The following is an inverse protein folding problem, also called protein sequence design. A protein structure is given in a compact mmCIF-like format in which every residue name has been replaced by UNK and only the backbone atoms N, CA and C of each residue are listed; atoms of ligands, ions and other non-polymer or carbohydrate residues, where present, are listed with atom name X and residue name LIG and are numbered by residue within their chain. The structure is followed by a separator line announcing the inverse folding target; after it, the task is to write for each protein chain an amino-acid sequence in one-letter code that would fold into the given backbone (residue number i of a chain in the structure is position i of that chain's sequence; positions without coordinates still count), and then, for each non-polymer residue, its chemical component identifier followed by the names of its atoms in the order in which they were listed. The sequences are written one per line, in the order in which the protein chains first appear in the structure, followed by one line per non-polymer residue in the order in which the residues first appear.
data_IF_554298022561
#
_entry.id   IF_554298022561
#
_cell.length_a   1.000
_cell.length_b   1.000
_cell.length_c   1.000
_cell.angle_alpha   90.00
_cell.angle_beta   90.00
_cell.angle_gamma   90.00
#
_symmetry.space_group_name_H-M   'P 1'
#
loop_
_entity.id
_entity.type
_entity.pdbx_description
1 polymer ?
#
# COMPACT_ATOMS: atom_id res chain seq x y z
N UNK A 1 -30.14 -7.82 43.63
CA UNK A 1 -30.04 -7.94 42.28
C UNK A 1 -29.80 -6.91 41.12
N UNK A 2 -29.81 -5.53 41.86
CA UNK A 2 -29.63 -4.83 40.66
C UNK A 2 -27.92 -4.01 40.26
N UNK A 3 -27.34 -4.31 41.29
CA UNK A 3 -25.40 -3.63 41.62
C UNK A 3 -24.95 -4.50 40.19
N UNK A 4 -25.49 -5.94 39.66
CA UNK A 4 -24.88 -7.28 39.25
C UNK A 4 -25.49 -6.43 37.30
N UNK A 5 -26.11 -6.12 37.22
CA UNK A 5 -26.71 -5.30 35.79
C UNK A 5 -26.07 -4.05 35.64
N UNK A 6 -25.49 -2.90 36.06
CA UNK A 6 -24.75 -1.90 36.17
C UNK A 6 -23.18 -2.26 35.60
N UNK A 7 -22.91 -3.27 36.57
CA UNK A 7 -21.43 -3.92 36.14
C UNK A 7 -21.14 -4.29 34.85
N UNK A 8 -22.34 -4.98 34.43
CA UNK A 8 -22.14 -5.47 33.12
C UNK A 8 -21.89 -4.61 31.96
N UNK A 9 -23.38 -3.84 32.39
CA UNK A 9 -23.49 -2.82 31.19
C UNK A 9 -21.92 -1.79 31.19
N UNK A 10 -21.13 -1.77 32.43
CA UNK A 10 -19.96 -0.64 31.90
C UNK A 10 -18.95 -1.63 31.82
N UNK A 11 -18.97 -3.29 32.15
CA UNK A 11 -18.03 -3.79 31.53
C UNK A 11 -18.54 -4.11 30.00
N UNK A 12 -19.21 -4.03 29.10
CA UNK A 12 -19.60 -4.38 27.69
C UNK A 12 -19.09 -2.99 27.03
N UNK A 13 -19.73 -1.05 27.80
CA UNK A 13 -19.39 -0.35 27.32
C UNK A 13 -17.96 -0.21 27.22
N UNK A 14 -17.15 0.09 28.20
CA UNK A 14 -15.97 -0.62 28.33
C UNK A 14 -15.01 -1.33 26.88
N UNK A 15 -15.50 -2.38 26.90
CA UNK A 15 -15.18 -3.40 25.53
C UNK A 15 -15.45 -2.86 24.39
N UNK A 16 -16.71 -2.05 24.21
CA UNK A 16 -16.61 -1.57 22.93
C UNK A 16 -15.79 -0.06 22.47
N UNK A 17 -15.74 0.53 23.85
CA UNK A 17 -14.75 1.79 23.25
C UNK A 17 -13.52 1.24 23.49
N UNK A 18 -12.46 -0.08 23.62
CA UNK A 18 -11.40 -0.40 23.74
C UNK A 18 -11.64 -0.94 21.96
N UNK A 19 -12.52 -1.48 21.76
CA UNK A 19 -12.92 -2.22 20.39
C UNK A 19 -12.85 -1.29 19.35
N UNK A 20 -13.14 -0.04 19.21
CA UNK A 20 -13.48 1.13 18.47
C UNK A 20 -11.90 1.53 18.27
N UNK A 21 -11.35 1.34 19.50
CA UNK A 21 -9.61 2.27 19.55
C UNK A 21 -9.04 1.41 18.71
N UNK A 22 -8.97 0.04 19.24
CA UNK A 22 -8.10 -1.16 18.32
C UNK A 22 -8.34 -0.80 16.83
N UNK A 23 -9.38 -0.89 16.61
CA UNK A 23 -9.79 -1.00 14.91
C UNK A 23 -9.24 0.29 14.19
N UNK A 24 -9.67 1.65 14.93
CA UNK A 24 -8.54 2.61 14.95
C UNK A 24 -7.14 2.81 14.17
N UNK A 25 -6.43 2.02 15.12
CA UNK A 25 -5.23 1.72 15.19
C UNK A 25 -4.41 1.42 13.82
N UNK A 26 -5.33 0.72 12.73
CA UNK A 26 -4.84 0.22 11.51
C UNK A 26 -4.85 1.40 10.43
N UNK A 27 -5.31 1.98 10.78
CA UNK A 27 -5.24 3.41 9.59
C UNK A 27 -5.00 4.52 10.44
N UNK A 28 -3.59 5.35 9.89
CA UNK A 28 -3.37 6.52 10.73
C UNK A 28 -3.41 7.61 9.45
N UNK A 29 -4.38 8.04 8.86
CA UNK A 29 -4.27 8.97 8.02
C UNK A 29 -3.46 10.22 7.97
N UNK A 30 -2.87 10.79 7.03
CA UNK A 30 -2.51 12.17 7.26
C UNK A 30 -3.25 12.74 5.85
N UNK A 31 -4.28 13.45 6.25
CA UNK A 31 -5.12 14.53 5.18
C UNK A 31 -4.57 15.45 4.79
N UNK A 32 -4.46 16.16 3.71
CA UNK A 32 -3.92 17.56 3.50
C UNK A 32 -5.45 18.13 3.20
N UNK A 33 -5.59 19.11 3.64
CA UNK A 33 -6.62 20.51 3.23
C UNK A 33 -6.54 20.24 1.68
N UNK A 34 -7.90 20.15 0.80
CA UNK A 34 -7.97 20.47 -0.57
C UNK A 34 -7.71 21.81 -1.19
N UNK A 35 -7.58 22.97 -0.82
CA UNK A 35 -6.82 24.20 -0.82
C UNK A 35 -5.50 24.05 -0.65
N UNK A 36 -4.61 23.09 0.01
CA UNK A 36 -3.81 23.13 0.08
C UNK A 36 -2.78 23.24 -0.68
N UNK A 37 -1.45 24.33 -0.76
CA UNK A 37 -0.70 24.82 -1.92
C UNK A 37 0.94 24.21 -1.55
N UNK A 38 1.07 23.50 -0.54
CA UNK A 38 2.35 22.85 -0.55
C UNK A 38 2.63 21.85 0.45
N UNK A 39 3.16 21.28 0.71
CA UNK A 39 3.81 20.83 1.91
C UNK A 39 5.78 20.92 1.59
N UNK A 40 6.18 20.70 2.97
CA UNK A 40 7.55 20.48 3.31
C UNK A 40 7.90 19.02 4.02
N UNK A 41 9.17 18.69 3.12
CA UNK A 41 9.96 17.14 3.86
C UNK A 41 11.25 17.92 3.61
N UNK A 42 11.80 16.96 5.02
CA UNK A 42 12.82 17.59 5.62
C UNK A 42 13.77 16.15 4.89
N UNK A 43 14.44 15.92 4.15
CA UNK A 43 15.35 14.66 3.59
C UNK A 43 17.01 14.87 3.65
N UNK A 44 17.92 13.93 4.24
CA UNK A 44 19.05 14.23 4.92
C UNK A 44 19.16 15.77 4.49
N UNK A 45 19.35 16.31 5.30
CA UNK A 45 19.38 17.89 5.54
C UNK A 45 19.35 19.18 4.60
N UNK A 46 18.36 18.35 3.22
CA UNK A 46 17.57 19.46 2.60
C UNK A 46 16.03 19.52 2.90
N UNK A 47 15.98 20.40 2.65
CA UNK A 47 14.47 21.13 2.67
C UNK A 47 13.77 21.06 1.50
N UNK A 48 13.17 19.75 0.81
CA UNK A 48 12.41 19.55 -0.24
C UNK A 48 10.93 20.36 -0.06
N UNK A 49 10.73 21.90 -0.31
CA UNK A 49 9.01 21.83 -1.09
C UNK A 49 8.07 21.63 -1.90
N UNK A 50 7.61 20.49 -1.66
CA UNK A 50 6.34 20.00 -2.91
C UNK A 50 5.61 21.28 -2.94
N UNK A 51 5.36 21.98 -3.96
CA UNK A 51 4.30 22.78 -4.76
C UNK A 51 2.96 22.09 -5.38
N UNK A 52 1.76 21.90 -5.07
CA UNK A 52 0.44 21.45 -5.66
C UNK A 52 0.43 22.73 -6.59
N UNK A 53 -0.71 22.31 -7.58
CA UNK A 53 -1.38 23.04 -8.74
C UNK A 53 -2.63 22.34 -9.62
N UNK A 54 -3.21 23.28 -10.21
CA UNK A 54 -4.36 22.79 -10.72
C UNK A 54 -5.92 21.48 -9.46
N UNK A 55 -6.88 21.19 -10.26
CA UNK A 55 -7.44 20.42 -9.36
C UNK A 55 -7.21 18.83 -8.94
N UNK A 56 -6.18 18.59 -10.19
CA UNK A 56 -5.79 17.34 -9.59
C UNK A 56 -4.49 17.35 -8.83
N UNK A 57 -3.97 18.42 -8.03
CA UNK A 57 -3.42 18.52 -6.96
C UNK A 57 -1.64 17.70 -7.74
N UNK A 58 -1.36 17.96 -9.16
CA UNK A 58 -0.42 18.51 -9.74
C UNK A 58 0.90 18.75 -8.53
N UNK A 59 1.96 17.82 -8.27
CA UNK A 59 3.23 18.49 -7.48
C UNK A 59 4.31 18.51 -8.15
N UNK A 60 5.39 19.99 -7.89
CA UNK A 60 6.52 20.21 -8.65
C UNK A 60 7.47 20.35 -7.08
N UNK A 61 8.65 19.61 -7.06
CA UNK A 61 9.22 19.80 -5.94
C UNK A 61 10.48 20.97 -6.52
N UNK A 62 10.65 21.25 -5.18
CA UNK A 62 11.28 22.84 -4.93
C UNK A 62 12.38 22.18 -4.20
N UNK A 63 13.79 22.43 -4.26
CA UNK A 63 15.11 22.12 -2.76
C UNK A 63 15.69 23.46 -2.58
N UNK A 64 15.69 23.33 -1.44
CA UNK A 64 15.94 24.95 -0.72
C UNK A 64 15.25 25.75 -1.42
N UNK A 65 14.27 25.91 -1.08
CA UNK A 65 13.85 26.86 -1.92
C UNK A 65 13.68 27.61 -2.91
N UNK A 66 14.76 26.87 -4.19
CA UNK A 66 15.48 27.10 -4.93
C UNK A 66 15.39 26.90 -6.44
N UNK A 67 16.10 25.19 -6.18
CA UNK A 67 15.67 24.78 -7.97
C UNK A 67 14.60 23.86 -8.05
N UNK A 68 14.60 23.93 -8.63
CA UNK A 68 12.92 22.68 -9.14
C UNK A 68 13.81 21.18 -9.55
N UNK A 69 13.39 20.39 -8.28
CA UNK A 69 14.03 18.86 -8.58
C UNK A 69 13.76 18.20 -10.07
N UNK A 70 14.72 17.65 -10.34
CA UNK A 70 14.20 17.04 -11.99
C UNK A 70 14.92 16.11 -12.05
N UNK A 71 13.84 14.81 -12.11
CA UNK A 71 13.53 13.55 -11.91
C UNK A 71 13.68 12.67 -13.37
N UNK A 72 14.24 11.74 -13.57
CA UNK A 72 14.63 10.62 -14.49
C UNK A 72 12.93 10.23 -14.91
N UNK A 73 11.86 10.62 -14.01
CA UNK A 73 10.66 9.92 -14.28
C UNK A 73 10.11 11.09 -14.29
N UNK A 74 8.56 10.84 -14.89
CA UNK A 74 7.84 11.82 -14.53
C UNK A 74 6.74 11.66 -13.70
N UNK A 75 5.64 12.77 -13.13
CA UNK A 75 4.74 11.75 -12.24
C UNK A 75 3.57 13.01 -12.89
N UNK A 76 2.52 12.05 -13.33
CA UNK A 76 1.00 12.87 -13.54
C UNK A 76 0.72 12.61 -12.56
N UNK A 77 -0.48 13.34 -11.75
CA UNK A 77 -1.54 13.41 -10.33
C UNK A 77 -3.04 13.59 -11.45
N UNK A 78 -3.43 12.34 -10.78
CA UNK A 78 -4.88 12.59 -11.41
C UNK A 78 -5.62 12.23 -10.13
N UNK A 79 -7.08 12.88 -10.52
CA UNK A 79 -8.19 12.04 -9.87
C UNK A 79 -9.12 11.38 -9.83
N UNK A 80 -9.99 10.54 -9.40
CA UNK A 80 -10.59 9.48 -10.35
C UNK A 80 -11.23 8.68 -8.70
N UNK A 81 -12.71 8.87 -9.63
CA UNK A 81 -13.85 8.12 -8.63
C UNK A 81 -13.77 6.48 -8.18
N UNK A 82 -13.76 6.64 -6.86
CA UNK A 82 -14.06 5.41 -6.27
C UNK A 82 -15.51 4.92 -5.37
N UNK A 83 -15.63 3.24 -5.84
CA UNK A 83 -17.05 2.99 -5.68
C UNK A 83 -17.25 3.11 -3.87
N UNK A 84 -16.34 3.46 -3.30
CA UNK A 84 -16.77 4.33 -1.71
C UNK A 84 -17.22 5.37 -1.74
N UNK A 85 -17.57 6.25 -3.60
CA UNK A 85 -18.19 7.52 -3.58
C UNK A 85 -17.33 8.60 -3.06
N UNK A 86 -16.19 8.07 -3.22
CA UNK A 86 -15.22 9.34 -2.72
C UNK A 86 -14.21 9.86 -3.91
N UNK A 87 -13.22 10.76 -4.50
CA UNK A 87 -12.64 11.23 -5.06
C UNK A 87 -11.17 11.19 -4.51
N UNK A 88 -10.39 10.38 -5.32
CA UNK A 88 -9.12 9.57 -4.66
C UNK A 88 -8.19 10.18 -5.56
N UNK A 89 -7.01 10.80 -5.16
CA UNK A 89 -5.54 11.22 -5.73
C UNK A 89 -5.15 10.08 -5.93
N UNK A 90 -4.17 9.92 -7.14
CA UNK A 90 -3.06 8.76 -7.96
C UNK A 90 -2.23 9.49 -8.30
N UNK A 91 -0.84 9.02 -8.83
CA UNK A 91 0.11 9.33 -9.09
C UNK A 91 0.63 8.65 -10.05
N UNK A 92 0.96 8.77 -11.34
CA UNK A 92 1.50 7.59 -12.47
C UNK A 92 3.12 8.46 -12.32
N UNK A 93 3.60 7.68 -12.19
CA UNK A 93 5.20 7.31 -12.60
C UNK A 93 5.67 6.62 -13.52
N UNK A 94 5.72 7.37 -14.62
CA UNK A 94 6.71 6.91 -15.61
C UNK A 94 7.88 7.52 -16.20
N UNK A 95 9.00 5.97 -16.28
CA UNK A 95 10.31 6.50 -16.78
C UNK A 95 10.72 7.06 -17.69
N UNK A 96 11.89 7.91 -17.78
CA UNK A 96 11.95 8.86 -19.19
C UNK A 96 12.32 8.42 -20.37
N UNK A 97 13.15 7.66 -19.94
CA UNK A 97 14.07 6.75 -21.27
C UNK A 97 14.09 5.02 -21.18
N UNK A 98 13.38 4.89 -20.69
CA UNK A 98 13.31 3.44 -20.53
C UNK A 98 11.54 2.91 -20.91
N UNK A 99 11.16 2.01 -21.91
CA UNK A 99 9.77 1.87 -21.81
C UNK A 99 9.78 0.87 -20.82
N UNK A 100 8.40 0.87 -20.41
CA UNK A 100 7.97 0.20 -19.58
C UNK A 100 7.67 -1.17 -19.81
N UNK A 101 7.81 -2.05 -18.99
CA UNK A 101 7.09 -3.71 -19.37
C UNK A 101 6.46 -4.25 -18.59
N UNK A 102 6.37 -3.49 -17.49
CA UNK A 102 5.10 -3.55 -16.12
C UNK A 102 5.09 -2.59 -15.54
N UNK A 103 3.77 -2.77 -14.93
CA UNK A 103 3.17 -1.68 -14.06
C UNK A 103 2.81 -1.74 -12.88
N UNK A 104 3.24 -0.93 -12.24
CA UNK A 104 3.25 -1.75 -10.63
C UNK A 104 1.71 -0.43 -9.88
N UNK A 105 0.62 -1.31 -9.58
CA UNK A 105 -0.16 -0.52 -8.48
C UNK A 105 0.18 -0.93 -7.43
N UNK A 106 0.56 0.58 -6.87
CA UNK A 106 1.22 0.57 -5.33
C UNK A 106 0.15 0.97 -4.55
N UNK A 107 0.17 0.19 -3.14
CA UNK A 107 -0.97 0.12 -2.07
C UNK A 107 0.36 0.48 -1.15
N UNK A 108 0.36 1.68 -0.38
CA UNK A 108 1.10 2.28 0.34
C UNK A 108 0.58 1.66 2.02
N UNK A 109 1.49 1.70 3.24
CA UNK A 109 1.37 1.44 4.21
C UNK A 109 0.17 2.63 5.13
N UNK A 110 0.50 1.77 6.35
CA UNK A 110 -0.41 2.08 7.38
C UNK A 110 -0.55 3.77 7.53
N UNK A 111 0.66 4.44 7.26
CA UNK A 111 0.70 6.14 7.22
C UNK A 111 1.59 6.74 6.31
N UNK A 112 1.55 7.88 6.53
CA UNK A 112 1.70 8.77 5.67
C UNK A 112 0.70 9.07 4.11
N UNK A 113 1.23 9.59 3.08
CA UNK A 113 0.46 9.37 1.58
C UNK A 113 1.37 9.83 0.39
N UNK A 114 0.51 9.74 -0.37
CA UNK A 114 1.33 9.45 -2.03
C UNK A 114 2.78 10.39 -1.90
N UNK A 115 2.56 11.61 -1.21
CA UNK A 115 3.76 12.87 -1.30
C UNK A 115 4.77 12.04 -0.24
N UNK A 116 4.60 11.29 0.62
CA UNK A 116 6.16 10.90 1.05
C UNK A 116 6.27 9.07 1.27
N UNK A 117 5.17 8.47 0.46
CA UNK A 117 5.14 7.11 -0.27
C UNK A 117 5.72 6.59 -1.42
N UNK A 118 5.88 7.54 -2.27
CA UNK A 118 5.97 7.24 -3.86
C UNK A 118 7.52 6.67 -3.85
N UNK A 119 7.97 6.94 -2.88
CA UNK A 119 9.79 6.71 -3.10
C UNK A 119 10.22 5.37 -2.92
N UNK A 120 8.95 4.66 -2.11
CA UNK A 120 9.48 3.49 -2.25
C UNK A 120 9.53 2.76 -3.64
N UNK A 121 8.66 3.71 -4.68
CA UNK A 121 8.67 2.65 -6.21
C UNK A 121 9.78 3.57 -7.40
N UNK A 122 10.14 4.36 -6.80
CA UNK A 122 11.22 5.41 -7.80
C UNK A 122 12.21 4.50 -8.40
N UNK A 123 13.06 3.72 -7.24
CA UNK A 123 14.08 2.95 -7.70
C UNK A 123 13.66 2.47 -8.92
N UNK A 124 12.52 0.99 -8.70
CA UNK A 124 12.13 0.46 -9.80
C UNK A 124 11.75 1.01 -11.31
N UNK A 125 11.77 2.13 -11.12
CA UNK A 125 11.45 2.61 -12.63
C UNK A 125 12.46 2.06 -13.13
N UNK A 126 13.58 2.66 -12.78
CA UNK A 126 15.19 2.03 -13.46
C UNK A 126 15.36 0.94 -14.01
N UNK A 127 14.40 0.17 -13.47
CA UNK A 127 14.39 -1.08 -14.01
C UNK A 127 13.20 -1.51 -15.43
N UNK A 128 12.36 -0.53 -15.59
CA UNK A 128 11.71 -1.02 -16.60
C UNK A 128 10.11 -1.01 -15.98
N UNK A 129 9.88 -0.54 -14.94
CA UNK A 129 8.65 -0.36 -14.08
C UNK A 129 8.02 0.75 -14.33
N UNK A 130 6.43 0.90 -14.33
CA UNK A 130 6.01 2.38 -14.45
C UNK A 130 5.44 1.84 -12.95
N UNK A 131 4.80 2.83 -11.94
CA UNK A 131 4.14 2.93 -11.28
C UNK A 131 3.07 4.17 -10.79
N UNK A 132 1.56 3.55 -10.81
CA UNK A 132 0.80 3.94 -10.21
C UNK A 132 0.51 3.82 -8.72
N UNK A 133 0.99 5.13 -8.14
CA UNK A 133 0.44 5.34 -6.58
C UNK A 133 -0.67 5.93 -6.30
N UNK A 134 -1.42 5.48 -5.05
CA UNK A 134 -2.81 5.44 -4.84
C UNK A 134 -3.00 6.50 -3.15
N UNK A 135 -3.26 7.12 -3.12
CA UNK A 135 -3.68 7.49 -1.70
C UNK A 135 -5.39 6.78 -1.70
N UNK A 136 -5.61 6.29 -0.12
CA UNK A 136 -6.94 5.63 -0.41
C UNK A 136 -7.91 6.76 0.41
N UNK A 137 -9.20 6.71 0.41
CA UNK A 137 -10.27 7.31 1.18
C UNK A 137 -9.63 8.51 2.50
N UNK A 138 -9.68 9.40 2.68
CA UNK A 138 -8.83 10.35 3.76
C UNK A 138 -7.51 10.39 3.84
N UNK A 139 -6.48 9.53 2.99
CA UNK A 139 -5.48 10.01 2.88
C UNK A 139 -5.01 11.56 1.78
N UNK A 140 -4.18 11.69 2.24
CA UNK A 140 -3.48 12.63 0.94
C UNK A 140 -4.56 13.82 0.99
N UNK A 141 -4.37 13.85 -0.43
CA UNK A 141 -6.21 14.61 -1.32
C UNK A 141 -7.00 14.35 -1.52
N UNK A 142 -7.29 12.31 -1.11
CA UNK A 142 -8.29 11.75 -1.10
C UNK A 142 -9.81 12.17 -1.03
N UNK A 143 -10.56 12.28 -0.95
CA UNK A 143 -11.66 12.65 -0.36
C UNK A 143 -12.72 11.31 0.73
N UNK A 144 -13.13 11.73 1.91
CA UNK A 144 -13.75 11.18 2.73
C UNK A 144 -13.02 10.43 3.55
N UNK A 145 -13.45 9.19 4.33
CA UNK A 145 -12.63 8.88 5.62
C UNK A 145 -11.76 7.38 5.55
N UNK A 146 -10.48 7.32 5.98
CA UNK A 146 -9.97 6.80 6.08
C UNK A 146 -11.09 5.13 7.06
N UNK A 147 -11.53 4.38 6.53
CA UNK A 147 -12.49 2.78 6.76
C UNK A 147 -11.46 1.94 6.03
N UNK A 148 -11.43 0.13 6.61
CA UNK A 148 -10.88 -0.59 5.97
C UNK A 148 -11.95 -0.56 5.11
N UNK A 149 -13.05 -0.64 5.26
CA UNK A 149 -14.22 -0.96 4.04
C UNK A 149 -14.09 0.20 2.87
N UNK A 150 -13.63 1.18 3.04
CA UNK A 150 -13.49 2.19 1.61
C UNK A 150 -12.39 1.91 1.46
N UNK A 151 -11.59 1.45 2.41
CA UNK A 151 -9.67 0.90 1.37
C UNK A 151 -9.60 -0.03 0.73
N UNK A 152 -10.55 -0.88 0.90
CA UNK A 152 -11.20 -2.19 -0.19
C UNK A 152 -11.40 -1.48 -1.04
N UNK A 153 -12.70 -0.81 -1.22
CA UNK A 153 -13.47 -0.40 -2.31
C UNK A 153 -12.04 0.62 -3.19
N UNK A 154 -11.45 1.56 -2.35
CA UNK A 154 -10.30 2.42 -3.52
C UNK A 154 -9.59 1.33 -3.68
N UNK A 155 -9.03 0.22 -3.52
CA UNK A 155 -8.16 -0.47 -3.84
C UNK A 155 -8.65 -1.31 -5.43
N UNK A 156 -9.68 -1.50 -5.27
CA UNK A 156 -10.34 -2.04 -6.32
C UNK A 156 -10.82 -0.82 -7.25
N UNK A 157 -11.55 -0.03 -7.18
CA UNK A 157 -11.31 1.63 -7.83
C UNK A 157 -10.25 1.69 -8.49
N UNK A 158 -9.08 1.72 -7.93
CA UNK A 158 -7.27 2.27 -8.59
C UNK A 158 -7.41 1.13 -9.47
N UNK A 159 -7.22 -0.50 -9.05
CA UNK A 159 -7.28 -1.21 -10.12
C UNK A 159 -8.00 -1.32 -11.43
N UNK A 160 -9.23 -0.72 -11.49
CA UNK A 160 -10.08 -0.32 -12.26
C UNK A 160 -10.05 0.79 -13.40
N UNK A 161 -9.50 1.62 -12.82
CA UNK A 161 -8.55 3.11 -12.88
C UNK A 161 -7.72 2.74 -14.05
N UNK A 162 -6.86 2.03 -13.39
CA UNK A 162 -5.72 1.67 -14.14
C UNK A 162 -6.05 1.03 -15.49
N UNK A 163 -6.41 -0.22 -15.29
CA UNK A 163 -6.49 -0.72 -16.28
C UNK A 163 -7.57 0.31 -17.36
N UNK A 164 -7.93 0.90 -17.24
CA UNK A 164 -8.89 2.27 -18.33
C UNK A 164 -7.66 2.74 -18.89
N UNK A 165 -6.56 3.49 -18.59
CA UNK A 165 -5.28 3.70 -19.03
C UNK A 165 -5.07 3.63 -20.12
N UNK A 166 -4.86 3.98 -21.45
CA UNK A 166 -4.36 3.92 -22.31
C UNK A 166 -2.37 3.30 -22.44
N UNK A 167 -1.89 4.26 -21.55
CA UNK A 167 -0.51 4.32 -21.41
C UNK A 167 0.06 2.75 -20.54
N UNK A 168 -1.09 1.59 -19.99
CA UNK A 168 -0.58 0.59 -19.36
C UNK A 168 -1.02 -0.28 -20.19
N UNK A 169 -1.86 0.09 -21.46
CA UNK A 169 -1.84 -1.17 -22.84
C UNK A 169 -0.27 -1.43 -23.46
N UNK A 170 -0.46 -2.71 -23.10
CA UNK A 170 0.70 -3.55 -23.05
C UNK A 170 1.92 -4.00 -22.15
N UNK A 171 1.56 -3.35 -20.79
CA UNK A 171 2.50 -3.83 -19.66
C UNK A 171 1.79 -4.94 -18.97
N UNK A 172 2.78 -5.69 -18.09
CA UNK A 172 2.03 -6.66 -17.49
C UNK A 172 1.25 -5.66 -16.08
N UNK A 173 0.55 -6.26 -15.43
CA UNK A 173 0.19 -5.55 -14.69
C UNK A 173 0.28 -6.08 -13.38
N UNK A 174 1.29 -5.53 -11.93
CA UNK A 174 1.34 -6.01 -11.09
C UNK A 174 0.86 -5.20 -9.40
N UNK A 175 0.01 -6.22 -9.13
CA UNK A 175 -0.27 -5.23 -7.73
C UNK A 175 1.10 -5.10 -6.45
N UNK A 176 1.26 -4.34 -5.92
CA UNK A 176 2.65 -4.53 -4.70
C UNK A 176 1.82 -3.83 -3.63
N UNK A 177 1.82 -4.47 -2.73
CA UNK A 177 1.33 -3.73 -1.31
C UNK A 177 2.90 -3.90 -0.67
N UNK A 178 2.73 -2.67 0.45
CA UNK A 178 3.75 -2.78 1.68
C UNK A 178 2.67 -2.50 2.81
N UNK A 179 3.50 -3.50 3.89
CA UNK A 179 2.60 -3.42 5.59
C UNK A 179 0.95 -3.55 5.27
N UNK A 180 0.03 -2.79 5.76
CA UNK A 180 -1.37 -2.49 5.27
C UNK A 180 -1.38 -2.75 4.23
N UNK A 181 -0.82 -1.96 3.09
CA UNK A 181 -1.29 -1.99 1.94
C UNK A 181 -1.17 -3.26 1.39
N UNK A 182 0.32 -4.30 1.44
CA UNK A 182 0.56 -5.75 1.04
C UNK A 182 -0.71 -6.53 1.91
N UNK A 183 -1.80 -6.61 3.19
CA UNK A 183 -2.71 -7.16 3.11
C UNK A 183 -3.81 -6.67 2.47
N UNK A 184 -3.98 -5.43 1.94
CA UNK A 184 -5.03 -4.99 1.17
C UNK A 184 -4.67 -5.48 -0.52
N UNK A 185 -3.73 -5.69 -0.94
CA UNK A 185 -3.18 -6.28 -2.24
C UNK A 185 -3.18 -7.65 -2.56
N UNK A 186 -2.93 -8.23 -1.47
CA UNK A 186 -3.64 -9.75 -1.11
C UNK A 186 -5.23 -10.05 -2.04
N UNK A 187 -5.80 -8.92 -0.83
CA UNK A 187 -7.49 -9.48 -1.48
C UNK A 187 -7.78 -8.91 -2.37
N UNK A 188 -7.49 -7.57 -3.00
CA UNK A 188 -7.34 -7.16 -4.11
C UNK A 188 -7.23 -8.10 -5.45
N UNK A 189 -6.18 -8.59 -5.44
CA UNK A 189 -5.57 -9.08 -6.55
C UNK A 189 -6.46 -11.10 -6.54
N UNK A 190 -6.62 -11.03 -5.12
CA UNK A 190 -7.75 -12.49 -5.20
C UNK A 190 -8.97 -12.19 -5.53
N UNK A 191 -9.76 -10.76 -5.73
CA UNK A 191 -10.97 -10.30 -6.52
C UNK A 191 -10.47 -10.54 -7.76
N UNK A 192 -9.63 -9.53 -8.52
CA UNK A 192 -9.41 -9.62 -9.57
C UNK A 192 -8.11 -10.29 -10.23
N UNK A 193 -8.40 -11.73 -10.44
CA UNK A 193 -7.36 -12.58 -10.75
C UNK A 193 -6.71 -12.38 -12.19
N UNK A 194 -7.77 -12.00 -12.80
CA UNK A 194 -7.95 -12.04 -14.27
C UNK A 194 -7.29 -10.93 -15.22
N UNK A 195 -7.52 -9.41 -13.62
CA UNK A 195 -7.34 -8.41 -14.34
C UNK A 195 -5.67 -8.02 -14.25
N UNK A 196 -4.76 -8.72 -13.84
CA UNK A 196 -3.25 -9.05 -13.22
C UNK A 196 -2.19 -9.76 -13.74
N UNK A 197 -1.23 -9.77 -13.58
CA UNK A 197 -0.28 -10.78 -13.86
C UNK A 197 0.06 -11.21 -12.88
N UNK A 198 0.53 -10.87 -11.68
CA UNK A 198 1.25 -10.92 -10.82
C UNK A 198 0.80 -10.00 -9.36
N UNK A 199 1.34 -10.75 -8.20
CA UNK A 199 1.17 -10.37 -6.62
C UNK A 199 2.64 -9.80 -5.96
N UNK A 200 2.93 -8.78 -5.37
CA UNK A 200 3.80 -8.36 -4.48
C UNK A 200 3.42 -8.31 -3.33
N UNK A 201 3.74 -9.08 -1.95
CA UNK A 201 3.42 -8.10 -1.10
C UNK A 201 4.68 -8.24 0.01
N UNK A 202 5.44 -7.11 0.52
CA UNK A 202 5.78 -7.08 1.59
C UNK A 202 6.08 -6.31 3.23
N UNK A 203 7.04 -7.23 3.86
CA UNK A 203 6.26 -6.48 5.17
C UNK A 203 4.93 -6.67 5.67
N UNK A 204 4.16 -7.61 4.69
CA UNK A 204 2.61 -7.78 5.16
C UNK A 204 2.08 -8.60 6.44
N UNK A 205 1.15 -8.63 7.30
CA UNK A 205 0.63 -8.70 7.84
C UNK A 205 -0.48 -10.01 7.56
N UNK A 206 -0.51 -10.89 8.45
CA UNK A 206 -1.04 -11.97 7.21
C UNK A 206 -2.16 -11.97 7.93
N UNK A 207 -3.32 -11.22 9.21
CA UNK A 207 -4.30 -10.68 9.13
C UNK A 207 -4.35 -9.76 10.49
N UNK A 208 -5.69 -9.07 10.15
CA UNK A 208 -6.05 -7.45 11.38
C UNK A 208 -6.20 -8.27 12.77
N UNK A 209 -6.78 -9.53 12.98
CA UNK A 209 -6.60 -10.62 14.02
C UNK A 209 -5.06 -10.68 14.53
N UNK A 210 -4.28 -11.38 13.85
CA UNK A 210 -2.80 -11.85 14.16
C UNK A 210 -2.00 -10.65 14.67
N UNK A 211 -1.99 -9.32 13.56
CA UNK A 211 -1.21 -8.52 14.31
C UNK A 211 -2.02 -7.51 15.43
N UNK A 212 -3.39 -7.45 15.36
CA UNK A 212 -4.03 -7.35 16.92
C UNK A 212 -3.11 -8.04 18.53
N UNK A 213 -3.04 -9.57 18.05
CA UNK A 213 -2.08 -9.88 18.75
C UNK A 213 -1.01 -9.79 19.33
N UNK A 214 0.10 -8.86 18.46
CA UNK A 214 0.97 -8.82 18.82
C UNK A 214 0.95 -7.10 19.48
N UNK A 215 0.03 -6.45 18.99
CA UNK A 215 -0.41 -5.19 20.15
C UNK A 215 -1.05 -5.18 21.34
N UNK A 216 -2.14 -6.44 21.28
CA UNK A 216 -2.70 -6.06 22.58
C UNK A 216 -3.32 -7.78 23.23
N UNK A 217 -1.85 -8.93 22.58
CA UNK A 217 -2.20 -10.26 23.13
C UNK A 217 -3.67 -10.50 22.81
N UNK A 218 -3.88 -11.63 23.75
CA UNK A 218 -5.35 -12.30 23.37
C UNK A 218 -6.35 -11.60 23.39
N UNK A 219 -6.80 -10.28 23.86
CA UNK A 219 -7.52 -9.78 23.81
C UNK A 219 -7.88 -8.55 22.80
N UNK A 220 -6.61 -8.36 21.70
CA UNK A 220 -6.63 -7.50 20.07
C UNK A 220 -7.64 -9.02 19.24
N UNK A 221 -6.85 -10.75 19.42
CA UNK A 221 -7.33 -11.27 18.80
C UNK A 221 -9.22 -11.01 19.05
N UNK A 222 -9.85 -10.71 20.00
CA UNK A 222 -11.12 -11.03 20.75
C UNK A 222 -11.58 -9.72 19.94
N UNK A 223 -10.85 -8.53 20.19
CA UNK A 223 -11.65 -7.00 19.97
C UNK A 223 -11.73 -6.98 18.44
N UNK A 224 -10.44 -6.94 18.10
CA UNK A 224 -9.95 -6.62 16.33
C UNK A 224 -11.12 -7.11 15.75
N UNK A 225 -12.12 -6.59 15.05
CA UNK A 225 -12.31 -7.25 13.39
C UNK A 225 -11.77 -7.40 12.53
N UNK A 226 -12.08 -8.00 12.35
CA UNK A 226 -11.60 -8.86 10.64
C UNK A 226 -12.77 -8.27 9.87
N UNK A 227 -12.16 -7.49 8.41
CA UNK A 227 -13.01 -6.88 7.63
C UNK A 227 -12.42 -7.55 6.27
N UNK A 228 -10.94 -7.74 6.05
CA UNK A 228 -10.78 -8.56 4.76
C UNK A 228 -9.35 -9.41 5.20
N UNK A 229 -8.91 -10.07 4.75
CA UNK A 229 -7.52 -11.52 5.58
C UNK A 229 -6.67 -11.73 4.14
N UNK A 230 -5.42 -11.27 4.38
CA UNK A 230 -4.46 -11.58 3.36
C UNK A 230 -4.13 -13.22 2.56
N UNK A 231 -4.43 -14.17 4.51
CA UNK A 231 -4.20 -15.25 4.22
C UNK A 231 -5.40 -15.99 3.56
N UNK A 232 -6.19 -15.42 4.31
CA UNK A 232 -7.80 -16.15 3.92
C UNK A 232 -8.09 -16.05 1.48
N UNK A 233 -7.63 -14.71 1.27
CA UNK A 233 -7.35 -13.89 0.17
C UNK A 233 -6.39 -15.19 -0.76
N UNK A 234 -5.23 -15.01 0.16
CA UNK A 234 -4.03 -15.82 -0.87
C UNK A 234 -4.45 -17.66 -0.93
N UNK A 235 -5.19 -17.95 -0.23
CA UNK A 235 -5.28 -19.83 -0.41
C UNK A 235 -6.34 -19.56 -1.86
N UNK A 236 -6.83 -18.63 -2.15
CA UNK A 236 -7.65 -18.62 -3.38
C UNK A 236 -6.85 -18.07 -4.57
N UNK A 237 -5.72 -17.49 -4.23
CA UNK A 237 -5.47 -16.50 -5.49
C UNK A 237 -4.39 -18.23 -6.49
N UNK A 238 -4.39 -17.60 -7.67
CA UNK A 238 -3.72 -18.77 -8.34
C UNK A 238 -2.84 -18.33 -9.23
N UNK A 239 -2.13 -16.89 -9.76
CA UNK A 239 -1.12 -16.09 -10.24
C UNK A 239 -0.42 -15.87 -9.38
N UNK A 240 0.97 -15.81 -10.23
CA UNK A 240 2.15 -15.67 -9.48
C UNK A 240 2.22 -14.67 -8.20
N UNK A 241 2.81 -14.98 -7.28
CA UNK A 241 3.31 -14.34 -5.68
C UNK A 241 4.57 -14.43 -5.12
N UNK A 242 4.99 -12.63 -5.17
CA UNK A 242 6.32 -12.82 -4.50
C UNK A 242 5.93 -12.10 -2.81
N UNK A 243 6.54 -12.85 -2.12
CA UNK A 243 6.20 -12.31 -0.79
C UNK A 243 7.65 -11.95 -0.20
N UNK A 244 8.21 -10.67 0.29
CA UNK A 244 9.02 -9.96 0.22
C UNK A 244 9.20 -10.09 1.71
N UNK A 245 10.12 -10.05 2.89
CA UNK A 245 10.31 -9.99 4.29
C UNK A 245 11.38 -10.03 5.02
N UNK A 246 11.79 -8.85 6.23
CA UNK A 246 12.66 -8.80 6.40
C UNK A 246 12.64 -9.45 7.82
N UNK A 247 13.58 -10.55 8.17
CA UNK A 247 14.02 -11.03 9.34
C UNK A 247 14.07 -10.29 10.54
N UNK A 248 14.20 -8.99 10.32
CA UNK A 248 14.96 -7.83 11.45
C UNK A 248 13.40 -7.32 11.53
N UNK A 249 12.02 -7.23 10.72
CA UNK A 249 11.27 -6.60 11.16
C UNK A 249 10.50 -6.56 11.92
N UNK A 250 10.71 -5.57 13.18
CA UNK A 250 10.22 -5.04 14.08
C UNK A 250 8.78 -4.46 14.21
N UNK A 251 8.01 -3.68 13.14
CA UNK A 251 6.87 -3.88 13.03
C UNK A 251 5.72 -5.16 13.03
N UNK A 252 6.06 -6.15 12.13
CA UNK A 252 5.48 -6.69 11.31
C UNK A 252 6.49 -8.19 11.42
N UNK A 253 5.59 -9.22 12.67
CA UNK A 253 6.39 -10.28 12.65
C UNK A 253 6.65 -11.16 11.71
N UNK A 254 7.94 -11.46 11.44
CA UNK A 254 8.33 -12.11 10.11
C UNK A 254 7.58 -13.35 10.19
N UNK A 255 6.93 -14.24 10.55
CA UNK A 255 6.20 -15.00 10.70
C UNK A 255 5.21 -14.84 9.75
N UNK A 256 4.64 -13.80 9.58
CA UNK A 256 3.18 -13.14 9.52
C UNK A 256 3.50 -13.21 7.53
N UNK A 257 4.67 -12.96 7.16
CA UNK A 257 5.35 -12.69 5.54
C UNK A 257 5.34 -14.32 5.15
N UNK A 258 6.16 -15.48 6.45
CA UNK A 258 5.96 -16.82 5.98
C UNK A 258 4.50 -17.46 6.05
N UNK A 259 3.72 -16.95 6.94
CA UNK A 259 2.25 -18.15 7.03
C UNK A 259 1.50 -17.10 5.41
N UNK A 260 1.63 -16.22 4.61
CA UNK A 260 1.13 -15.74 3.95
C UNK A 260 1.59 -16.66 2.59
N UNK A 261 3.11 -16.80 2.60
CA UNK A 261 3.88 -17.80 1.62
C UNK A 261 3.18 -19.14 1.76
N UNK A 262 3.40 -19.32 2.76
CA UNK A 262 2.98 -21.33 3.22
C UNK A 262 1.32 -21.46 3.05
N UNK A 263 1.08 -20.76 2.96
CA UNK A 263 -0.85 -20.38 2.61
C UNK A 263 -1.00 -20.72 1.04
N UNK A 264 -0.32 -19.64 0.27
CA UNK A 264 -0.40 -19.79 -0.82
C UNK A 264 -0.29 -20.50 -1.74
N UNK A 265 -1.01 -21.06 -3.03
CA UNK A 265 -0.33 -22.10 -4.18
C UNK A 265 0.85 -21.58 -4.50
N UNK A 266 0.73 -22.43 -5.44
CA UNK A 266 2.34 -22.21 -6.52
C UNK A 266 1.38 -21.18 -7.73
N UNK A 267 2.19 -20.85 -8.37
CA UNK A 267 4.14 -20.12 -8.51
C UNK A 267 4.15 -19.05 -7.57
N UNK A 268 4.55 -19.58 -6.73
CA UNK A 268 5.51 -18.44 -5.34
C UNK A 268 6.70 -18.56 -5.23
N UNK A 269 7.28 -17.40 -4.82
CA UNK A 269 9.11 -17.25 -4.48
C UNK A 269 8.32 -16.16 -2.75
N UNK A 270 9.28 -16.62 -1.92
CA UNK A 270 9.24 -15.90 -0.97
C UNK A 270 11.13 -15.58 -1.15
N UNK A 271 11.21 -14.41 -0.72
CA UNK A 271 12.74 -13.33 -0.59
C UNK A 271 12.53 -12.85 1.00
N UNK A 272 13.51 -12.95 1.45
CA UNK A 272 13.74 -13.08 2.63
C UNK A 272 14.82 -12.14 2.60
N UNK A 273 14.87 -10.64 3.30
CA UNK A 273 15.66 -9.18 3.28
C UNK A 273 16.36 -9.26 4.73
N UNK A 274 17.26 -8.72 4.75
CA UNK A 274 17.80 -8.42 6.20
C UNK A 274 17.44 -6.71 6.27
N UNK A 275 17.03 -5.92 7.72
CA UNK A 275 16.92 -4.64 7.77
C UNK A 275 15.50 -3.97 8.14
N UNK A 276 15.10 -3.15 7.84
CA UNK A 276 14.20 -2.18 8.22
C UNK A 276 12.61 -2.94 7.53
N UNK A 277 11.79 -2.77 8.34
CA UNK A 277 10.21 -2.78 8.15
C UNK A 277 10.04 -2.17 6.38
N UNK A 278 9.65 -2.70 5.42
CA UNK A 278 8.94 -2.61 4.40
C UNK A 278 10.61 -1.35 3.38
N UNK A 279 11.56 -1.61 3.76
CA UNK A 279 12.76 -1.37 2.88
C UNK A 279 13.18 -2.01 1.36
N UNK A 280 12.48 -3.11 1.67
CA UNK A 280 12.91 -3.90 -0.02
C UNK A 280 13.03 -3.86 -1.07
N UNK A 281 12.03 -2.61 -1.51
CA UNK A 281 12.17 -1.74 -2.51
C UNK A 281 12.86 -0.61 -2.80
N UNK A 282 13.19 -0.22 -1.72
CA UNK A 282 14.67 0.77 -1.36
C UNK A 282 16.08 -0.01 -1.36
N UNK A 283 16.33 -0.67 -0.72
CA UNK A 283 17.47 -1.28 -0.66
C UNK A 283 17.72 -2.27 -1.62
N UNK A 284 16.58 -3.38 -1.71
CA UNK A 284 16.93 -4.78 -3.02
C UNK A 284 16.06 -4.16 -3.34
N UNK A 285 16.81 -3.05 -4.52
CA UNK A 285 15.49 -2.94 -5.97
C UNK A 285 15.44 -3.70 -7.19
N UNK A 286 17.08 -3.73 -7.21
CA UNK A 286 17.79 -4.93 -8.50
C UNK A 286 17.08 -6.36 -7.83
N UNK A 287 17.27 -6.80 -7.10
CA UNK A 287 16.52 -8.15 -7.00
C UNK A 287 15.40 -8.20 -6.74
N UNK A 288 14.54 -7.42 -6.18
CA UNK A 288 13.04 -7.41 -6.11
C UNK A 288 12.79 -6.83 -7.85
N UNK A 289 12.92 -6.46 -8.49
CA UNK A 289 13.05 -6.31 -9.81
C UNK A 289 13.22 -7.61 -10.75
N UNK A 290 14.24 -8.24 -10.36
CA UNK A 290 14.72 -9.19 -11.27
C UNK A 290 13.52 -10.85 -11.26
N UNK A 291 13.19 -10.67 -9.61
CA UNK A 291 12.14 -11.87 -8.77
C UNK A 291 11.18 -11.53 -9.63
N UNK A 292 10.61 -10.17 -9.85
CA UNK A 292 9.33 -9.77 -10.62
C UNK A 292 8.99 -10.12 -11.77
N UNK A 293 10.28 -9.84 -12.98
CA UNK A 293 10.73 -10.15 -13.83
C UNK A 293 10.64 -11.82 -14.29
N UNK A 294 11.30 -12.34 -13.40
CA UNK A 294 11.15 -14.20 -13.18
C UNK A 294 9.74 -14.56 -13.14
N UNK A 295 8.68 -13.99 -12.30
CA UNK A 295 7.39 -14.26 -11.85
C UNK A 295 6.77 -14.22 -13.08
N UNK A 296 6.99 -13.16 -14.03
CA UNK A 296 6.24 -12.25 -14.99
C UNK A 296 6.82 -13.12 -16.52
N UNK A 297 7.75 -14.19 -16.52
CA UNK A 297 8.15 -14.73 -17.51
C UNK A 297 9.08 -13.47 -18.42
N UNK A 298 9.08 -12.32 -18.42
CA UNK A 298 9.98 -11.22 -18.58
C UNK A 298 11.36 -11.65 -18.68
N UNK A 299 12.22 -10.90 -20.08
CA UNK A 299 13.25 -10.73 -19.74
C UNK A 299 14.15 -10.09 -19.15
N UNK A 300 14.95 -9.85 -18.04
CA UNK A 300 15.77 -8.84 -17.46
C UNK A 300 16.67 -8.68 -18.70
N UNK A 301 17.01 -7.27 -19.05
CA UNK A 301 18.05 -6.30 -20.08
C UNK A 301 19.57 -6.52 -19.72
#
# INVERSE_FOLDING_TARGET
MLKNKSFFTLLLLSLFITSCNLNRMFLHPIEMDSDAKSATLHIQGDTVTIQYSGDNHQPMFIRNGRDTVAFDYSIESVMFESTSGNLLNGWMLTPKDIKPKATLLFFHGNSGFITSQHWSMTLLLNHGFQAFVVDYSGYGFSEGKATRKNVLKDGNSALNYLQSRPDVKGTKTVIYGQSLGGNLAAVVAEQNQEKIDGLVVEGAFSSHKDIGVKFAGFIGKVLVKETYNAVESIADYHKPLLVVHSTEDDVVPFDMGRKIYETARQPKSFYEIDGCHICGARVYHKEIAEKIFEMLELQTK
#
